data_IF_675388630926
#
_entry.id   IF_675388630926
#
_cell.length_a   1.000
_cell.length_b   1.000
_cell.length_c   1.000
_cell.angle_alpha   90.00
_cell.angle_beta   90.00
_cell.angle_gamma   90.00
#
_symmetry.space_group_name_H-M   'P 1'
#
loop_
_entity.id
_entity.type
_entity.pdbx_description
1 polymer ?
2 non-polymer ?
3 non-polymer ?
4 non-polymer ?
5 water ?
#
# COMPACT_ATOMS: atom_id res chain seq x y z
N UNK A 11 -6.08 8.53 26.87
CA UNK A 11 -5.60 9.60 25.93
C UNK A 11 -4.68 9.02 24.86
N UNK A 12 -4.79 9.59 23.65
CA UNK A 12 -4.11 9.07 22.46
C UNK A 12 -3.62 10.23 21.58
N UNK A 13 -2.36 10.15 21.09
CA UNK A 13 -1.80 11.28 20.32
C UNK A 13 -2.46 11.49 18.96
N UNK A 14 -2.24 12.69 18.41
CA UNK A 14 -2.98 13.16 17.23
C UNK A 14 -2.54 12.50 15.91
N UNK A 15 -1.23 12.33 15.74
CA UNK A 15 -0.68 11.72 14.54
C UNK A 15 -0.55 10.21 14.71
N UNK A 16 -0.87 9.46 13.65
CA UNK A 16 -0.69 8.01 13.73
C UNK A 16 0.78 7.61 13.93
N UNK A 17 1.73 8.45 13.53
CA UNK A 17 3.14 8.13 13.74
C UNK A 17 3.66 8.36 15.17
N UNK A 18 2.80 8.86 16.05
CA UNK A 18 3.09 9.00 17.48
C UNK A 18 2.47 7.91 18.34
N UNK A 19 1.89 6.90 17.73
CA UNK A 19 1.22 5.85 18.47
C UNK A 19 1.34 4.51 17.75
N UNK A 20 1.44 3.41 18.51
CA UNK A 20 1.42 2.09 17.91
C UNK A 20 0.03 1.72 17.39
N UNK A 21 -0.01 1.16 16.18
CA UNK A 21 -1.23 0.60 15.61
C UNK A 21 -0.88 -0.82 15.22
N UNK A 22 -1.29 -1.80 16.05
CA UNK A 22 -0.96 -3.19 15.75
C UNK A 22 -1.76 -3.76 14.60
N UNK A 23 -1.34 -4.94 14.17
CA UNK A 23 -1.95 -5.65 13.05
C UNK A 23 -3.42 -6.00 13.30
N UNK A 24 -3.69 -6.55 14.47
CA UNK A 24 -5.05 -6.93 14.83
C UNK A 24 -5.54 -6.06 15.97
N UNK A 25 -6.83 -5.77 15.93
CA UNK A 25 -7.48 -4.82 16.87
C UNK A 25 -8.92 -5.18 17.17
N UNK A 26 -9.63 -4.30 17.90
CA UNK A 26 -10.91 -4.66 18.54
C UNK A 26 -12.18 -4.03 17.96
N UNK A 27 -12.03 -3.39 16.81
CA UNK A 27 -13.01 -2.48 16.22
C UNK A 27 -13.02 -2.57 14.68
N UNK A 28 -12.92 -3.81 14.21
CA UNK A 28 -12.77 -4.07 12.77
C UNK A 28 -14.03 -3.71 12.01
N UNK A 29 -15.20 -3.99 12.59
CA UNK A 29 -16.46 -3.60 11.96
C UNK A 29 -16.55 -2.09 11.77
N UNK A 30 -16.20 -1.36 12.81
CA UNK A 30 -16.35 0.09 12.76
C UNK A 30 -15.35 0.73 11.81
N UNK A 31 -14.11 0.27 11.86
CA UNK A 31 -13.07 0.85 11.00
C UNK A 31 -13.37 0.49 9.52
N UNK A 32 -13.87 -0.73 9.27
CA UNK A 32 -14.22 -1.14 7.88
C UNK A 32 -15.31 -0.23 7.32
N UNK A 33 -16.32 0.09 8.13
CA UNK A 33 -17.37 0.97 7.69
C UNK A 33 -16.88 2.38 7.38
N UNK A 34 -16.03 2.95 8.24
CA UNK A 34 -15.43 4.26 7.98
C UNK A 34 -14.51 4.28 6.74
N UNK A 35 -13.75 3.21 6.57
CA UNK A 35 -12.92 3.07 5.39
C UNK A 35 -13.69 2.92 4.08
N UNK A 36 -14.90 2.36 4.13
CA UNK A 36 -15.78 2.36 2.94
C UNK A 36 -16.11 3.81 2.56
N UNK A 37 -16.53 4.60 3.56
CA UNK A 37 -16.81 6.02 3.30
C UNK A 37 -15.57 6.79 2.80
N UNK A 38 -14.41 6.49 3.35
CA UNK A 38 -13.18 7.12 2.89
C UNK A 38 -12.91 6.80 1.41
N UNK A 39 -13.04 5.52 1.08
CA UNK A 39 -12.74 5.03 -0.27
C UNK A 39 -13.70 5.70 -1.27
N UNK A 40 -14.98 5.71 -0.91
CA UNK A 40 -16.01 6.33 -1.73
C UNK A 40 -15.75 7.81 -1.95
N UNK A 41 -15.34 8.52 -0.90
CA UNK A 41 -14.92 9.90 -1.03
C UNK A 41 -13.80 10.10 -2.04
N UNK A 42 -12.79 9.22 -1.97
CA UNK A 42 -11.66 9.24 -2.92
C UNK A 42 -12.13 9.03 -4.35
N UNK A 43 -13.06 8.10 -4.53
CA UNK A 43 -13.66 7.90 -5.86
C UNK A 43 -14.36 9.14 -6.42
N UNK A 44 -14.87 10.00 -5.54
CA UNK A 44 -15.53 11.23 -5.98
C UNK A 44 -14.61 12.45 -6.01
N UNK A 45 -13.32 12.23 -5.84
CA UNK A 45 -12.34 13.31 -5.79
C UNK A 45 -12.37 14.16 -4.53
N UNK A 46 -12.99 13.65 -3.45
CA UNK A 46 -13.17 14.39 -2.19
C UNK A 46 -12.03 14.03 -1.23
N UNK A 47 -10.86 14.61 -1.47
CA UNK A 47 -9.62 14.20 -0.80
C UNK A 47 -9.60 14.54 0.71
N UNK A 48 -10.17 15.69 1.08
CA UNK A 48 -10.31 16.10 2.48
C UNK A 48 -11.12 15.09 3.28
N UNK A 49 -12.30 14.74 2.75
CA UNK A 49 -13.17 13.76 3.37
C UNK A 49 -12.53 12.36 3.42
N UNK A 50 -11.81 11.96 2.37
CA UNK A 50 -11.04 10.70 2.42
C UNK A 50 -10.10 10.67 3.63
N UNK A 51 -9.30 11.71 3.76
CA UNK A 51 -8.31 11.77 4.85
C UNK A 51 -8.98 11.79 6.24
N UNK A 52 -10.09 12.51 6.36
CA UNK A 52 -10.81 12.59 7.62
C UNK A 52 -11.35 11.22 8.07
N UNK A 53 -11.95 10.48 7.14
CA UNK A 53 -12.48 9.15 7.48
C UNK A 53 -11.36 8.16 7.75
N UNK A 54 -10.26 8.26 6.99
CA UNK A 54 -9.09 7.38 7.18
C UNK A 54 -8.49 7.57 8.58
N UNK A 55 -8.32 8.83 8.97
CA UNK A 55 -7.82 9.17 10.31
C UNK A 55 -8.70 8.66 11.45
N UNK A 56 -10.01 8.79 11.31
CA UNK A 56 -10.95 8.29 12.32
C UNK A 56 -10.86 6.77 12.41
N UNK A 57 -10.82 6.10 11.25
CA UNK A 57 -10.69 4.65 11.26
C UNK A 57 -9.42 4.25 12.00
N UNK A 58 -8.33 4.96 11.76
CA UNK A 58 -7.05 4.59 12.37
C UNK A 58 -7.05 4.78 13.89
N UNK A 59 -7.79 5.76 14.37
CA UNK A 59 -7.95 5.93 15.83
C UNK A 59 -8.55 4.68 16.47
N UNK A 60 -9.61 4.15 15.86
CA UNK A 60 -10.25 2.94 16.37
C UNK A 60 -9.31 1.74 16.37
N UNK A 61 -8.40 1.67 15.39
CA UNK A 61 -7.43 0.59 15.32
C UNK A 61 -6.40 0.64 16.44
N UNK A 62 -6.14 1.84 16.95
CA UNK A 62 -5.19 2.07 18.03
C UNK A 62 -5.79 1.88 19.42
N UNK A 63 -7.11 1.73 19.54
CA UNK A 63 -7.74 1.56 20.86
C UNK A 63 -7.50 0.17 21.45
N UNK A 64 -7.32 0.09 22.78
CA UNK A 64 -7.06 -1.21 23.40
C UNK A 64 -8.28 -2.10 23.59
N UNK A 65 -9.50 -1.57 23.42
CA UNK A 65 -10.73 -2.30 23.72
C UNK A 65 -11.78 -2.06 22.65
N UNK A 66 -12.77 -2.97 22.53
CA UNK A 66 -13.85 -2.68 21.59
C UNK A 66 -14.66 -1.48 22.07
N UNK A 67 -15.17 -0.70 21.11
CA UNK A 67 -16.17 0.34 21.36
C UNK A 67 -17.54 -0.31 21.34
N UNK A 68 -18.13 -0.45 22.54
CA UNK A 68 -19.45 -1.07 22.73
C UNK A 68 -20.58 -0.03 22.90
N UNK A 69 -20.25 1.16 23.41
CA UNK A 69 -21.23 2.22 23.65
C UNK A 69 -20.69 3.55 23.15
N UNK A 70 -21.57 4.48 22.76
CA UNK A 70 -21.12 5.80 22.24
C UNK A 70 -20.33 6.61 23.26
N UNK A 71 -20.62 6.36 24.55
CA UNK A 71 -19.82 6.90 25.65
C UNK A 71 -18.32 6.76 25.44
N UNK A 72 -17.88 5.66 24.84
CA UNK A 72 -16.46 5.37 24.65
C UNK A 72 -15.68 6.29 23.68
N UNK A 73 -16.39 7.11 22.89
CA UNK A 73 -15.77 8.27 22.24
C UNK A 73 -15.46 9.30 23.35
N UNK A 74 -14.27 9.87 23.33
CA UNK A 74 -13.67 10.45 24.55
C UNK A 74 -12.74 11.65 24.37
N UNK A 75 -13.11 12.60 23.51
CA UNK A 75 -12.27 13.81 23.27
C UNK A 75 -11.10 13.58 22.31
N UNK A 76 -10.54 12.37 22.31
CA UNK A 76 -9.59 11.87 21.29
C UNK A 76 -9.80 12.44 19.89
N UNK A 77 -8.69 12.73 19.18
CA UNK A 77 -8.78 13.59 18.02
C UNK A 77 -9.36 12.89 16.81
N UNK A 78 -9.57 13.67 15.75
CA UNK A 78 -10.02 13.14 14.46
C UNK A 78 -11.29 12.29 14.56
N UNK A 79 -12.20 12.65 15.47
CA UNK A 79 -13.51 11.99 15.54
C UNK A 79 -14.59 13.03 15.58
N UNK A 80 -14.79 13.65 14.42
CA UNK A 80 -15.80 14.68 14.22
C UNK A 80 -17.22 14.11 14.20
N UNK A 81 -18.16 15.00 13.93
CA UNK A 81 -19.59 14.68 13.94
C UNK A 81 -19.96 13.53 13.00
N UNK A 82 -19.48 13.61 11.76
CA UNK A 82 -19.85 12.60 10.76
C UNK A 82 -19.38 11.18 11.16
N UNK A 83 -18.10 11.03 11.46
CA UNK A 83 -17.57 9.71 11.84
C UNK A 83 -18.28 9.17 13.09
N UNK A 84 -18.52 10.04 14.07
CA UNK A 84 -19.26 9.67 15.28
C UNK A 84 -20.68 9.18 15.00
N UNK A 85 -21.39 9.88 14.11
CA UNK A 85 -22.72 9.46 13.70
C UNK A 85 -22.73 8.06 13.08
N UNK A 86 -21.72 7.77 12.23
CA UNK A 86 -21.60 6.47 11.61
C UNK A 86 -21.48 5.39 12.68
N UNK A 87 -20.56 5.60 13.63
CA UNK A 87 -20.35 4.62 14.71
C UNK A 87 -21.62 4.49 15.57
N UNK A 88 -22.26 5.61 15.87
CA UNK A 88 -23.51 5.58 16.67
C UNK A 88 -24.58 4.68 16.04
N UNK A 89 -24.78 4.83 14.73
CA UNK A 89 -25.79 4.06 14.01
C UNK A 89 -25.46 2.57 13.97
N UNK A 90 -24.17 2.26 13.82
CA UNK A 90 -23.69 0.87 13.90
C UNK A 90 -23.95 0.27 15.29
N UNK A 91 -23.63 1.02 16.33
CA UNK A 91 -23.88 0.56 17.71
C UNK A 91 -25.36 0.43 18.04
N UNK A 92 -26.14 1.43 17.65
CA UNK A 92 -27.58 1.43 17.96
C UNK A 92 -28.41 0.45 17.13
N UNK A 93 -28.11 0.37 15.82
CA UNK A 93 -28.93 -0.37 14.85
C UNK A 93 -28.24 -1.55 14.13
N UNK A 94 -26.94 -1.74 14.34
CA UNK A 94 -26.19 -2.81 13.66
C UNK A 94 -25.85 -2.52 12.21
N UNK A 95 -26.16 -1.32 11.75
CA UNK A 95 -26.02 -0.97 10.35
C UNK A 95 -26.03 0.55 10.21
N UNK A 96 -25.34 1.08 9.21
CA UNK A 96 -25.33 2.51 8.94
C UNK A 96 -25.87 2.69 7.54
N UNK A 97 -26.98 3.40 7.39
CA UNK A 97 -27.64 3.49 6.08
C UNK A 97 -26.76 4.15 5.02
N UNK A 98 -26.01 5.18 5.40
CA UNK A 98 -25.09 5.83 4.47
C UNK A 98 -24.08 4.82 3.92
N UNK A 99 -23.54 3.98 4.79
CA UNK A 99 -22.59 2.94 4.39
C UNK A 99 -23.25 1.91 3.48
N UNK A 100 -24.42 1.40 3.85
CA UNK A 100 -25.10 0.40 3.02
C UNK A 100 -25.48 0.96 1.64
N UNK A 101 -25.87 2.24 1.59
CA UNK A 101 -26.23 2.87 0.32
C UNK A 101 -25.01 2.91 -0.58
N UNK A 102 -23.87 3.27 0.01
CA UNK A 102 -22.59 3.26 -0.72
C UNK A 102 -22.27 1.87 -1.25
N UNK A 103 -22.28 0.82 -0.41
CA UNK A 103 -21.92 -0.52 -0.92
C UNK A 103 -22.85 -0.99 -2.02
N UNK A 104 -24.12 -0.61 -1.98
CA UNK A 104 -25.08 -1.02 -3.00
C UNK A 104 -25.05 -0.16 -4.29
N UNK A 105 -24.38 0.98 -4.26
CA UNK A 105 -24.43 1.92 -5.37
C UNK A 105 -23.57 1.45 -6.54
N UNK A 106 -24.13 1.56 -7.74
CA UNK A 106 -23.46 1.14 -8.96
C UNK A 106 -22.13 1.88 -9.16
N UNK A 107 -22.12 3.17 -8.83
CA UNK A 107 -20.92 4.00 -8.92
C UNK A 107 -19.81 3.46 -8.04
N UNK A 108 -20.11 3.20 -6.77
CA UNK A 108 -19.07 2.66 -5.86
C UNK A 108 -18.60 1.30 -6.32
N UNK A 109 -19.53 0.38 -6.62
CA UNK A 109 -19.19 -0.96 -7.07
C UNK A 109 -18.34 -0.96 -8.34
N UNK A 110 -18.66 -0.07 -9.28
CA UNK A 110 -17.92 -0.02 -10.53
C UNK A 110 -16.53 0.60 -10.32
N UNK A 111 -16.48 1.65 -9.52
CA UNK A 111 -15.19 2.32 -9.24
C UNK A 111 -14.28 1.35 -8.50
N UNK A 112 -14.84 0.58 -7.58
CA UNK A 112 -14.04 -0.44 -6.89
C UNK A 112 -13.54 -1.50 -7.86
N UNK A 113 -14.45 -2.00 -8.70
CA UNK A 113 -14.09 -2.98 -9.76
C UNK A 113 -12.93 -2.49 -10.62
N UNK A 114 -13.08 -1.28 -11.16
CA UNK A 114 -12.07 -0.78 -12.07
C UNK A 114 -10.75 -0.45 -11.38
N UNK A 115 -10.84 0.26 -10.26
CA UNK A 115 -9.61 0.74 -9.61
C UNK A 115 -8.79 -0.43 -9.05
N UNK A 116 -9.42 -1.58 -8.79
CA UNK A 116 -8.70 -2.76 -8.28
C UNK A 116 -7.80 -3.37 -9.38
N UNK A 117 -8.13 -3.14 -10.65
CA UNK A 117 -7.36 -3.70 -11.75
C UNK A 117 -5.95 -3.07 -11.80
N UNK A 118 -4.95 -3.92 -11.98
CA UNK A 118 -3.55 -3.50 -12.11
C UNK A 118 -3.42 -2.41 -13.17
N UNK A 119 -2.79 -1.29 -12.80
CA UNK A 119 -2.58 -0.17 -13.71
C UNK A 119 -3.73 0.83 -13.86
N UNK A 120 -4.81 0.66 -13.12
CA UNK A 120 -5.97 1.57 -13.18
C UNK A 120 -6.08 2.40 -11.91
N UNK A 121 -5.98 3.71 -12.03
CA UNK A 121 -6.26 4.62 -10.92
C UNK A 121 -7.65 5.23 -10.95
N UNK A 122 -7.92 6.15 -10.02
CA UNK A 122 -9.23 6.74 -9.88
C UNK A 122 -9.59 7.55 -11.09
N UNK A 123 -8.64 8.30 -11.64
CA UNK A 123 -8.97 9.15 -12.78
C UNK A 123 -9.38 8.33 -13.99
N UNK A 124 -8.66 7.25 -14.25
CA UNK A 124 -9.00 6.35 -15.35
C UNK A 124 -10.35 5.67 -15.12
N UNK A 125 -10.54 5.12 -13.92
CA UNK A 125 -11.79 4.44 -13.57
C UNK A 125 -12.99 5.39 -13.72
N UNK A 126 -12.83 6.62 -13.25
CA UNK A 126 -13.93 7.60 -13.32
C UNK A 126 -14.25 7.94 -14.79
N UNK A 127 -13.20 8.14 -15.59
CA UNK A 127 -13.38 8.40 -17.03
C UNK A 127 -14.18 7.27 -17.68
N UNK A 128 -13.79 6.03 -17.39
CA UNK A 128 -14.48 4.89 -17.95
C UNK A 128 -15.93 4.83 -17.51
N UNK A 129 -16.18 5.16 -16.25
CA UNK A 129 -17.53 5.17 -15.70
C UNK A 129 -18.37 6.21 -16.41
N UNK A 130 -17.77 7.35 -16.61
CA UNK A 130 -18.47 8.48 -17.27
C UNK A 130 -18.85 8.14 -18.71
N UNK A 131 -18.01 7.37 -19.35
CA UNK A 131 -18.19 6.85 -20.70
C UNK A 131 -19.10 5.64 -20.83
N UNK A 132 -19.67 5.20 -19.75
CA UNK A 132 -20.62 4.14 -19.76
C UNK A 132 -20.15 2.71 -19.59
N UNK A 133 -18.88 2.58 -19.31
CA UNK A 133 -18.29 1.28 -19.07
C UNK A 133 -18.62 0.83 -17.64
N UNK A 134 -18.97 -0.44 -17.48
CA UNK A 134 -19.37 -0.97 -16.15
C UNK A 134 -18.72 -2.26 -15.77
N UNK A 135 -18.41 -3.12 -16.72
CA UNK A 135 -17.94 -4.45 -16.38
C UNK A 135 -16.58 -4.73 -16.96
N UNK A 136 -15.98 -5.83 -16.52
CA UNK A 136 -14.69 -6.24 -17.07
C UNK A 136 -14.81 -6.60 -18.57
N UNK A 137 -15.92 -7.23 -18.94
CA UNK A 137 -16.18 -7.50 -20.33
C UNK A 137 -16.27 -6.22 -21.18
N UNK A 138 -16.91 -5.19 -20.64
CA UNK A 138 -17.00 -3.91 -21.31
C UNK A 138 -15.58 -3.41 -21.64
N UNK A 139 -14.64 -3.58 -20.72
CA UNK A 139 -13.26 -3.13 -20.98
C UNK A 139 -12.61 -3.97 -22.06
N UNK A 140 -12.84 -5.29 -22.00
CA UNK A 140 -12.28 -6.19 -23.01
C UNK A 140 -12.83 -5.96 -24.42
N UNK A 141 -14.02 -5.37 -24.48
CA UNK A 141 -14.62 -4.95 -25.76
C UNK A 141 -14.05 -3.67 -26.33
N UNK A 142 -13.28 -2.93 -25.52
CA UNK A 142 -12.63 -1.68 -25.95
C UNK A 142 -11.12 -1.68 -25.71
N UNK A 143 -10.42 -2.64 -26.33
CA UNK A 143 -8.98 -2.76 -26.03
C UNK A 143 -8.14 -1.54 -26.37
N UNK A 144 -8.59 -0.75 -27.34
CA UNK A 144 -7.91 0.49 -27.68
C UNK A 144 -7.90 1.52 -26.52
N UNK A 145 -8.78 1.35 -25.55
CA UNK A 145 -8.86 2.22 -24.36
C UNK A 145 -7.90 1.76 -23.25
N UNK A 146 -7.20 0.65 -23.44
CA UNK A 146 -6.38 0.07 -22.37
C UNK A 146 -4.90 0.18 -22.65
N UNK A 147 -4.13 0.44 -21.60
CA UNK A 147 -2.69 0.34 -21.68
C UNK A 147 -2.28 -1.13 -21.61
N UNK A 148 -1.03 -1.41 -21.95
CA UNK A 148 -0.56 -2.77 -21.95
C UNK A 148 -0.60 -3.33 -20.52
N UNK A 149 -0.30 -2.48 -19.54
CA UNK A 149 -0.38 -2.87 -18.13
C UNK A 149 -1.81 -3.27 -17.75
N UNK A 150 -2.76 -2.45 -18.19
CA UNK A 150 -4.18 -2.72 -17.90
C UNK A 150 -4.67 -3.99 -18.58
N UNK A 151 -4.17 -4.24 -19.78
CA UNK A 151 -4.51 -5.48 -20.49
C UNK A 151 -4.03 -6.69 -19.72
N UNK A 152 -2.82 -6.57 -19.19
CA UNK A 152 -2.25 -7.65 -18.38
C UNK A 152 -3.04 -7.82 -17.08
N UNK A 153 -3.44 -6.71 -16.47
CA UNK A 153 -4.27 -6.74 -15.28
C UNK A 153 -5.60 -7.45 -15.55
N UNK A 154 -6.19 -7.18 -16.71
CA UNK A 154 -7.44 -7.86 -17.08
C UNK A 154 -7.31 -9.34 -17.32
N UNK A 155 -6.28 -9.71 -18.07
CA UNK A 155 -5.93 -11.09 -18.35
C UNK A 155 -5.83 -11.91 -17.07
N UNK A 156 -5.26 -11.31 -16.03
CA UNK A 156 -4.99 -12.03 -14.79
C UNK A 156 -5.85 -11.59 -13.64
N UNK A 157 -7.03 -11.03 -13.92
CA UNK A 157 -7.76 -10.34 -12.86
C UNK A 157 -8.24 -11.29 -11.77
N UNK A 158 -8.56 -12.51 -12.12
CA UNK A 158 -9.05 -13.44 -11.07
C UNK A 158 -7.94 -13.74 -10.02
N UNK A 159 -6.79 -14.07 -10.55
CA UNK A 159 -5.65 -14.36 -9.66
C UNK A 159 -5.24 -13.10 -8.89
N UNK A 160 -5.24 -11.93 -9.55
CA UNK A 160 -4.82 -10.72 -8.86
C UNK A 160 -5.83 -10.22 -7.82
N UNK A 161 -7.07 -10.69 -7.87
CA UNK A 161 -8.10 -10.41 -6.87
C UNK A 161 -8.05 -11.39 -5.71
N UNK A 162 -7.25 -12.44 -5.85
CA UNK A 162 -7.08 -13.49 -4.82
C UNK A 162 -6.01 -13.00 -3.87
N UNK A 163 -6.30 -12.91 -2.52
CA UNK A 163 -5.30 -12.42 -1.59
C UNK A 163 -3.98 -13.20 -1.72
N UNK A 164 -2.89 -12.46 -1.72
CA UNK A 164 -1.56 -13.03 -1.70
C UNK A 164 -1.30 -13.49 -0.27
N UNK A 165 -0.76 -14.70 -0.12
CA UNK A 165 -0.55 -15.33 1.18
C UNK A 165 0.92 -15.28 1.57
N UNK A 166 1.18 -15.39 2.87
CA UNK A 166 2.56 -15.45 3.35
C UNK A 166 3.35 -16.55 2.66
N UNK A 167 2.72 -17.70 2.43
CA UNK A 167 3.38 -18.81 1.73
C UNK A 167 3.82 -18.42 0.31
N UNK A 168 3.01 -17.61 -0.36
CA UNK A 168 3.36 -17.08 -1.67
C UNK A 168 4.55 -16.16 -1.57
N UNK A 169 4.54 -15.29 -0.55
CA UNK A 169 5.63 -14.34 -0.33
C UNK A 169 6.95 -15.05 -0.10
N UNK A 170 6.93 -16.10 0.68
CA UNK A 170 8.15 -16.83 0.98
C UNK A 170 8.72 -17.48 -0.29
N UNK A 171 7.86 -18.05 -1.14
CA UNK A 171 8.32 -18.62 -2.42
C UNK A 171 8.88 -17.54 -3.34
N UNK A 172 8.19 -16.41 -3.42
CA UNK A 172 8.66 -15.30 -4.27
C UNK A 172 9.96 -14.70 -3.78
N UNK A 173 10.10 -14.55 -2.47
CA UNK A 173 11.34 -14.00 -1.92
C UNK A 173 12.52 -14.91 -2.26
N UNK A 174 12.30 -16.24 -2.23
CA UNK A 174 13.33 -17.20 -2.59
C UNK A 174 13.81 -16.99 -4.03
N UNK A 175 12.89 -16.92 -4.99
CA UNK A 175 13.31 -16.79 -6.40
C UNK A 175 13.93 -15.40 -6.66
N UNK A 176 13.42 -14.36 -5.99
CA UNK A 176 13.99 -13.02 -6.16
C UNK A 176 15.39 -12.97 -5.52
N UNK A 177 15.52 -13.55 -4.32
CA UNK A 177 16.84 -13.61 -3.68
C UNK A 177 17.85 -14.40 -4.51
N UNK A 178 17.42 -15.53 -5.09
CA UNK A 178 18.31 -16.34 -5.94
C UNK A 178 18.75 -15.53 -7.17
N UNK A 179 17.80 -14.86 -7.81
CA UNK A 179 18.15 -14.08 -9.02
C UNK A 179 19.06 -12.90 -8.68
N UNK A 180 18.77 -12.20 -7.60
CA UNK A 180 19.61 -11.06 -7.17
C UNK A 180 21.03 -11.54 -6.81
N UNK A 181 21.10 -12.61 -6.01
CA UNK A 181 22.40 -13.20 -5.58
C UNK A 181 23.29 -13.66 -6.73
N UNK A 182 22.66 -14.28 -7.73
CA UNK A 182 23.34 -14.75 -8.93
C UNK A 182 23.75 -13.62 -9.88
N UNK A 183 22.96 -12.55 -9.97
CA UNK A 183 23.31 -11.38 -10.78
C UNK A 183 24.44 -10.59 -10.17
N UNK A 184 24.40 -10.43 -8.84
CA UNK A 184 25.40 -9.63 -8.15
C UNK A 184 25.61 -10.12 -6.72
N UNK A 185 26.67 -10.93 -6.51
CA UNK A 185 26.99 -11.31 -5.14
C UNK A 185 27.10 -10.06 -4.26
N UNK A 186 26.56 -10.14 -3.05
CA UNK A 186 26.56 -9.00 -2.12
C UNK A 186 25.25 -8.24 -2.10
N UNK A 187 24.54 -8.19 -3.22
CA UNK A 187 23.27 -7.45 -3.30
C UNK A 187 22.25 -8.08 -2.35
N UNK A 188 21.37 -7.26 -1.77
CA UNK A 188 20.38 -7.70 -0.81
C UNK A 188 18.95 -7.45 -1.31
N UNK A 189 18.03 -8.28 -0.82
CA UNK A 189 16.61 -8.16 -1.05
C UNK A 189 15.95 -7.99 0.31
N UNK A 190 15.10 -6.98 0.47
CA UNK A 190 14.35 -6.79 1.70
C UNK A 190 12.85 -6.76 1.40
N UNK A 191 12.11 -7.62 2.09
CA UNK A 191 10.65 -7.58 2.02
C UNK A 191 10.14 -6.31 2.68
N UNK A 192 9.26 -5.58 1.99
CA UNK A 192 8.67 -4.36 2.51
C UNK A 192 7.14 -4.49 2.41
N UNK A 193 6.41 -3.39 2.37
CA UNK A 193 4.95 -3.41 2.25
C UNK A 193 4.30 -4.01 3.47
N UNK A 194 3.06 -4.42 3.28
CA UNK A 194 2.27 -4.97 4.38
C UNK A 194 2.85 -6.19 5.03
N UNK A 195 3.48 -7.02 4.25
CA UNK A 195 4.07 -8.25 4.77
C UNK A 195 5.17 -7.96 5.78
N UNK A 196 5.91 -6.88 5.55
CA UNK A 196 6.91 -6.47 6.55
C UNK A 196 6.24 -6.01 7.87
N UNK A 197 5.04 -5.45 7.75
CA UNK A 197 4.27 -5.01 8.89
C UNK A 197 3.56 -6.17 9.61
N UNK A 198 3.78 -7.40 9.19
CA UNK A 198 3.17 -8.56 9.81
C UNK A 198 1.88 -9.06 9.18
N UNK A 199 1.36 -8.40 8.14
CA UNK A 199 0.12 -8.87 7.51
C UNK A 199 0.25 -10.30 7.04
N UNK A 200 -0.88 -11.04 7.15
CA UNK A 200 -0.92 -12.42 6.70
C UNK A 200 -1.28 -12.53 5.26
N UNK A 201 -1.88 -11.47 4.71
CA UNK A 201 -2.30 -11.43 3.33
C UNK A 201 -2.07 -10.04 2.74
N UNK A 202 -2.14 -9.95 1.43
CA UNK A 202 -1.90 -8.68 0.75
C UNK A 202 -2.34 -8.69 -0.70
N UNK A 203 -2.24 -7.53 -1.35
CA UNK A 203 -2.60 -7.42 -2.75
C UNK A 203 -1.43 -7.60 -3.71
N UNK A 204 -0.23 -7.48 -3.17
CA UNK A 204 1.01 -7.65 -3.92
C UNK A 204 2.13 -8.00 -2.95
N UNK A 205 3.35 -8.09 -3.46
CA UNK A 205 4.54 -8.31 -2.64
C UNK A 205 5.53 -7.22 -3.09
N UNK A 206 6.07 -6.51 -2.12
CA UNK A 206 6.97 -5.40 -2.31
C UNK A 206 8.39 -5.77 -1.84
N UNK A 207 9.37 -5.56 -2.72
CA UNK A 207 10.76 -5.86 -2.38
C UNK A 207 11.61 -4.63 -2.68
N UNK A 208 12.58 -4.37 -1.81
CA UNK A 208 13.55 -3.29 -1.95
C UNK A 208 14.94 -3.91 -2.09
N UNK A 209 15.63 -3.58 -3.19
CA UNK A 209 16.92 -4.16 -3.53
C UNK A 209 17.99 -3.06 -3.41
N UNK A 210 19.15 -3.42 -2.87
CA UNK A 210 20.30 -2.50 -2.81
C UNK A 210 21.60 -3.29 -2.77
N UNK A 211 22.71 -2.56 -2.74
CA UNK A 211 24.04 -3.15 -2.54
C UNK A 211 24.82 -2.24 -1.56
N UNK A 212 25.61 -2.81 -0.64
CA UNK A 212 26.29 -1.96 0.35
C UNK A 212 27.28 -0.93 -0.23
N UNK A 213 27.86 -1.20 -1.39
CA UNK A 213 28.61 -0.17 -2.13
C UNK A 213 27.76 0.65 -3.09
N UNK A 214 27.67 1.94 -2.81
CA UNK A 214 26.96 2.91 -3.63
C UNK A 214 27.39 2.83 -5.10
N UNK A 215 26.43 2.65 -5.99
CA UNK A 215 26.67 2.55 -7.43
C UNK A 215 26.74 1.14 -7.96
N UNK A 216 26.98 0.15 -7.11
CA UNK A 216 27.02 -1.25 -7.57
C UNK A 216 25.63 -1.78 -7.91
N UNK A 217 24.58 -1.06 -7.49
CA UNK A 217 23.19 -1.41 -7.85
C UNK A 217 22.80 -0.97 -9.28
N UNK A 218 23.68 -0.21 -9.97
CA UNK A 218 23.38 0.23 -11.33
C UNK A 218 23.29 -0.97 -12.26
N UNK A 219 22.23 -1.05 -13.06
CA UNK A 219 22.05 -2.14 -14.02
C UNK A 219 21.74 -3.50 -13.44
N UNK A 220 21.43 -3.56 -12.14
CA UNK A 220 21.19 -4.83 -11.48
C UNK A 220 19.79 -5.33 -11.86
N UNK A 221 18.82 -4.44 -11.84
CA UNK A 221 17.42 -4.89 -12.03
C UNK A 221 17.16 -5.57 -13.37
N UNK A 222 17.64 -4.98 -14.50
CA UNK A 222 17.48 -5.70 -15.75
C UNK A 222 18.12 -7.08 -15.74
N UNK A 223 19.22 -7.25 -15.02
CA UNK A 223 19.83 -8.54 -14.91
C UNK A 223 19.02 -9.54 -14.13
N UNK A 224 18.44 -9.05 -13.04
CA UNK A 224 17.55 -9.85 -12.22
C UNK A 224 16.31 -10.25 -13.04
N UNK A 225 15.79 -9.30 -13.79
CA UNK A 225 14.62 -9.60 -14.60
C UNK A 225 14.90 -10.66 -15.66
N UNK A 226 16.07 -10.58 -16.30
CA UNK A 226 16.41 -11.56 -17.34
C UNK A 226 16.45 -12.96 -16.75
N UNK A 227 17.06 -13.08 -15.59
CA UNK A 227 17.12 -14.36 -14.94
C UNK A 227 15.71 -14.89 -14.59
N UNK A 228 14.87 -14.02 -14.05
CA UNK A 228 13.53 -14.45 -13.70
C UNK A 228 12.73 -14.84 -14.95
N UNK A 229 12.91 -14.06 -15.99
CA UNK A 229 12.20 -14.37 -17.25
C UNK A 229 12.60 -15.71 -17.85
N UNK A 230 13.88 -16.01 -17.83
CA UNK A 230 14.37 -17.27 -18.37
C UNK A 230 13.90 -18.47 -17.57
N UNK A 231 13.50 -18.26 -16.30
CA UNK A 231 12.87 -19.32 -15.52
C UNK A 231 11.36 -19.45 -15.71
N UNK A 232 10.77 -18.66 -16.59
CA UNK A 232 9.36 -18.74 -16.86
C UNK A 232 8.51 -18.13 -15.76
N UNK A 233 9.11 -17.30 -14.92
CA UNK A 233 8.42 -16.77 -13.74
C UNK A 233 7.74 -15.41 -13.98
N UNK A 234 7.88 -14.83 -15.17
CA UNK A 234 7.38 -13.49 -15.40
C UNK A 234 6.28 -13.51 -16.45
N UNK A 235 5.11 -12.99 -16.07
CA UNK A 235 4.00 -12.84 -17.00
C UNK A 235 3.96 -11.45 -17.61
N UNK A 236 4.36 -10.47 -16.83
CA UNK A 236 4.36 -9.09 -17.25
C UNK A 236 5.42 -8.37 -16.49
N UNK A 237 6.15 -7.47 -17.17
CA UNK A 237 7.00 -6.54 -16.45
C UNK A 237 7.06 -5.23 -17.20
N UNK A 238 7.14 -4.16 -16.43
CA UNK A 238 7.26 -2.80 -16.97
C UNK A 238 8.41 -2.21 -16.20
N UNK A 239 9.50 -1.93 -16.90
CA UNK A 239 10.68 -1.37 -16.31
C UNK A 239 10.69 0.14 -16.39
N UNK A 240 10.74 0.79 -15.26
CA UNK A 240 10.79 2.24 -15.14
C UNK A 240 12.21 2.62 -14.71
N UNK A 241 12.94 3.34 -15.58
CA UNK A 241 14.25 3.91 -15.22
C UNK A 241 14.11 4.98 -14.14
N UNK A 257 15.17 11.54 -10.30
CA UNK A 257 15.64 10.96 -9.04
C UNK A 257 14.75 9.84 -8.46
N UNK A 258 13.54 9.62 -9.02
CA UNK A 258 12.66 8.50 -8.61
C UNK A 258 13.33 7.15 -8.82
N UNK A 259 12.98 6.17 -7.98
CA UNK A 259 13.77 4.93 -7.94
C UNK A 259 13.54 4.13 -9.21
N UNK A 260 14.58 3.41 -9.62
CA UNK A 260 14.43 2.40 -10.63
C UNK A 260 13.52 1.31 -10.06
N UNK A 261 12.57 0.86 -10.87
CA UNK A 261 11.62 -0.16 -10.41
C UNK A 261 11.03 -0.95 -11.55
N UNK A 262 10.53 -2.14 -11.22
CA UNK A 262 9.82 -2.97 -12.18
C UNK A 262 8.49 -3.35 -11.56
N UNK A 263 7.40 -3.08 -12.28
CA UNK A 263 6.05 -3.44 -11.84
C UNK A 263 5.81 -4.76 -12.56
N UNK A 264 5.62 -5.84 -11.80
CA UNK A 264 5.58 -7.16 -12.38
C UNK A 264 4.33 -7.92 -12.03
N UNK A 265 3.99 -8.86 -12.90
CA UNK A 265 3.13 -9.98 -12.56
C UNK A 265 3.98 -11.23 -12.69
N UNK A 266 4.17 -11.94 -11.57
CA UNK A 266 4.87 -13.21 -11.57
C UNK A 266 3.92 -14.36 -11.80
N UNK A 267 4.43 -15.43 -12.42
CA UNK A 267 3.71 -16.69 -12.53
C UNK A 267 4.27 -17.58 -11.41
N UNK A 268 3.55 -17.64 -10.32
CA UNK A 268 4.00 -18.45 -9.15
C UNK A 268 3.55 -19.90 -9.30
N UNK A 269 4.50 -20.87 -9.38
CA UNK A 269 4.02 -22.24 -9.46
C UNK A 269 3.45 -22.70 -8.14
N UNK A 270 2.45 -23.57 -8.22
CA UNK A 270 1.75 -24.10 -7.06
C UNK A 270 1.65 -25.59 -7.28
N UNK A 271 1.27 -26.36 -6.25
CA UNK A 271 1.05 -27.79 -6.51
C UNK A 271 -0.11 -28.04 -7.51
N UNK A 272 0.21 -28.54 -8.70
CA UNK A 272 -0.78 -28.82 -9.77
C UNK A 272 -1.36 -27.64 -10.56
N UNK A 273 -0.76 -26.46 -10.42
CA UNK A 273 -1.39 -25.24 -10.94
C UNK A 273 -0.38 -24.09 -10.97
N UNK A 274 -0.87 -22.85 -11.02
CA UNK A 274 0.00 -21.68 -10.81
C UNK A 274 -0.92 -20.51 -10.57
N UNK A 275 -0.36 -19.43 -10.05
CA UNK A 275 -1.10 -18.21 -9.74
C UNK A 275 -0.32 -16.98 -10.18
N UNK A 276 -0.98 -16.03 -10.84
CA UNK A 276 -0.38 -14.77 -11.09
C UNK A 276 -0.37 -13.94 -9.80
N UNK A 277 0.74 -13.26 -9.55
CA UNK A 277 0.92 -12.44 -8.35
C UNK A 277 1.66 -11.14 -8.69
N UNK A 278 1.08 -10.03 -8.29
CA UNK A 278 1.76 -8.76 -8.41
C UNK A 278 2.96 -8.62 -7.49
N UNK A 279 4.08 -8.17 -8.06
CA UNK A 279 5.29 -7.95 -7.32
C UNK A 279 5.87 -6.60 -7.75
N UNK A 280 6.25 -5.78 -6.80
CA UNK A 280 6.97 -4.54 -7.05
C UNK A 280 8.42 -4.75 -6.64
N UNK A 281 9.34 -4.53 -7.59
CA UNK A 281 10.76 -4.61 -7.31
C UNK A 281 11.30 -3.20 -7.42
N UNK A 282 11.87 -2.70 -6.33
CA UNK A 282 12.36 -1.35 -6.25
C UNK A 282 13.84 -1.40 -5.93
N UNK A 283 14.64 -0.64 -6.67
CA UNK A 283 16.07 -0.52 -6.36
C UNK A 283 16.38 0.85 -5.76
N UNK A 284 17.09 0.86 -4.65
CA UNK A 284 17.53 2.11 -4.03
C UNK A 284 19.04 2.07 -3.78
N UNK A 285 19.75 3.17 -4.07
CA UNK A 285 21.12 3.25 -3.61
C UNK A 285 21.18 3.22 -2.09
N UNK A 286 22.22 2.58 -1.56
CA UNK A 286 22.29 2.32 -0.13
C UNK A 286 22.18 3.57 0.74
N UNK A 287 22.68 4.72 0.26
CA UNK A 287 22.53 6.01 0.97
C UNK A 287 21.06 6.40 1.22
N UNK A 288 20.17 6.05 0.29
CA UNK A 288 18.74 6.34 0.41
C UNK A 288 17.92 5.19 0.99
N UNK A 289 18.54 4.03 1.15
CA UNK A 289 17.83 2.83 1.59
C UNK A 289 16.93 3.01 2.82
N UNK A 290 17.42 3.65 3.90
CA UNK A 290 16.52 3.78 5.06
C UNK A 290 15.21 4.52 4.78
N UNK A 291 15.30 5.58 3.97
CA UNK A 291 14.13 6.38 3.58
C UNK A 291 13.20 5.59 2.70
N UNK A 292 13.79 4.82 1.79
CA UNK A 292 13.04 3.95 0.89
C UNK A 292 12.34 2.84 1.68
N UNK A 293 13.04 2.24 2.64
CA UNK A 293 12.45 1.18 3.44
C UNK A 293 11.29 1.74 4.28
N UNK A 294 11.50 2.92 4.86
CA UNK A 294 10.43 3.56 5.65
C UNK A 294 9.20 3.85 4.80
N UNK A 295 9.42 4.43 3.63
CA UNK A 295 8.32 4.76 2.75
C UNK A 295 7.61 3.53 2.23
N UNK A 296 8.36 2.54 1.77
CA UNK A 296 7.77 1.34 1.18
C UNK A 296 7.13 0.38 2.22
N UNK A 297 7.44 0.56 3.49
CA UNK A 297 6.88 -0.31 4.53
C UNK A 297 5.46 0.14 4.89
N UNK A 298 5.19 1.44 4.79
CA UNK A 298 3.85 1.92 5.04
C UNK A 298 3.47 1.86 6.52
N UNK A 299 2.16 1.76 6.82
CA UNK A 299 1.05 1.78 5.87
C UNK A 299 0.99 3.10 5.11
N UNK A 300 0.16 3.17 4.09
CA UNK A 300 0.03 4.39 3.31
C UNK A 300 -0.34 5.56 4.21
N UNK A 301 -1.32 5.36 5.10
CA UNK A 301 -1.72 6.40 6.05
C UNK A 301 -0.59 6.73 7.03
N UNK A 302 0.09 5.71 7.55
CA UNK A 302 1.21 5.96 8.46
C UNK A 302 2.24 6.92 7.82
N UNK A 303 2.58 6.64 6.57
CA UNK A 303 3.58 7.47 5.89
C UNK A 303 3.08 8.86 5.61
N UNK A 304 1.80 8.99 5.24
CA UNK A 304 1.22 10.31 5.04
C UNK A 304 1.29 11.11 6.33
N UNK A 305 0.94 10.46 7.44
CA UNK A 305 0.99 11.10 8.76
C UNK A 305 2.40 11.47 9.18
N UNK A 306 3.36 10.58 8.96
CA UNK A 306 4.76 10.83 9.25
C UNK A 306 5.29 12.04 8.44
N UNK A 307 4.91 12.14 7.18
CA UNK A 307 5.29 13.28 6.34
C UNK A 307 4.64 14.59 6.77
N UNK A 308 3.36 14.52 7.11
CA UNK A 308 2.63 15.69 7.62
C UNK A 308 3.23 16.12 8.96
N UNK A 309 3.50 15.17 9.84
CA UNK A 309 4.19 15.48 11.09
C UNK A 309 5.55 16.14 10.90
N UNK A 310 6.38 15.58 10.01
CA UNK A 310 7.71 16.12 9.74
C UNK A 310 7.61 17.56 9.28
N UNK A 311 6.71 17.83 8.33
CA UNK A 311 6.53 19.17 7.79
C UNK A 311 5.93 20.13 8.81
N UNK A 312 4.77 19.77 9.35
CA UNK A 312 4.03 20.66 10.27
C UNK A 312 4.72 20.88 11.61
N UNK A 313 5.24 19.82 12.22
CA UNK A 313 5.82 19.91 13.56
C UNK A 313 7.34 20.16 13.56
N UNK A 314 8.07 19.74 12.53
CA UNK A 314 9.53 19.91 12.52
C UNK A 314 10.10 20.74 11.37
N UNK A 315 9.28 21.17 10.42
CA UNK A 315 9.74 21.96 9.29
C UNK A 315 10.59 21.25 8.26
N UNK A 316 10.55 19.91 8.24
CA UNK A 316 11.39 19.10 7.35
C UNK A 316 10.51 18.40 6.35
N UNK A 317 11.00 18.20 5.12
CA UNK A 317 10.24 17.51 4.09
C UNK A 317 10.75 16.08 3.96
N UNK A 318 9.89 15.11 4.29
CA UNK A 318 10.27 13.69 4.27
C UNK A 318 9.70 13.05 3.02
N UNK A 319 10.51 12.26 2.32
CA UNK A 319 9.97 11.40 1.28
C UNK A 319 10.77 10.10 1.25
N UNK A 320 10.55 9.28 0.23
CA UNK A 320 11.19 7.97 0.16
C UNK A 320 12.69 8.02 -0.18
N UNK A 321 13.19 9.21 -0.56
CA UNK A 321 14.60 9.43 -0.91
C UNK A 321 15.43 10.15 0.15
N UNK A 322 14.78 10.85 1.07
CA UNK A 322 15.51 11.63 2.03
C UNK A 322 14.69 12.52 2.93
N UNK A 323 15.41 13.27 3.76
CA UNK A 323 14.79 14.20 4.71
C UNK A 323 15.50 15.55 4.57
N UNK A 324 14.79 16.50 3.97
CA UNK A 324 15.33 17.78 3.54
C UNK A 324 14.91 18.89 4.50
N UNK A 325 15.87 19.70 4.93
CA UNK A 325 15.60 20.95 5.64
C UNK A 325 15.56 22.05 4.57
N UNK A 326 14.35 22.61 4.29
CA UNK A 326 14.22 23.55 3.18
C UNK A 326 14.82 24.94 3.51
N UNK A 327 14.96 25.25 4.80
CA UNK A 327 15.57 26.51 5.22
C UNK A 327 17.09 26.45 5.06
N UNK A 328 17.70 25.39 5.61
CA UNK A 328 19.15 25.20 5.54
C UNK A 328 19.64 24.60 4.23
N UNK A 329 18.74 24.00 3.46
CA UNK A 329 19.04 23.34 2.18
C UNK A 329 19.97 22.13 2.40
N UNK A 330 19.61 21.30 3.38
CA UNK A 330 20.45 20.17 3.77
C UNK A 330 19.65 18.88 3.76
N UNK A 331 20.34 17.76 3.52
CA UNK A 331 19.75 16.41 3.63
C UNK A 331 20.32 15.66 4.83
N UNK A 332 19.42 15.00 5.58
CA UNK A 332 19.81 14.20 6.74
C UNK A 332 20.40 12.85 6.32
N UNK A 333 21.55 12.51 6.89
CA UNK A 333 22.24 11.25 6.64
C UNK A 333 21.70 10.25 7.64
N UNK A 334 21.01 9.21 7.16
CA UNK A 334 20.44 8.17 8.02
C UNK A 334 21.07 6.85 7.65
N UNK A 335 21.39 6.04 8.67
CA UNK A 335 21.85 4.66 8.47
C UNK A 335 20.72 3.64 8.64
N UNK A 336 19.64 4.08 9.28
CA UNK A 336 18.54 3.20 9.66
C UNK A 336 17.24 3.97 9.81
N UNK A 337 16.13 3.24 9.82
CA UNK A 337 14.84 3.84 10.14
C UNK A 337 14.87 4.50 11.52
N UNK A 338 15.50 3.82 12.49
CA UNK A 338 15.62 4.34 13.85
C UNK A 338 16.22 5.75 13.86
N UNK A 339 17.26 5.97 13.06
CA UNK A 339 17.91 7.31 12.91
C UNK A 339 16.88 8.38 12.51
N UNK A 340 16.01 8.03 11.57
CA UNK A 340 15.02 8.95 11.04
C UNK A 340 13.98 9.28 12.11
N UNK A 341 13.48 8.27 12.80
CA UNK A 341 12.54 8.50 13.89
C UNK A 341 13.15 9.42 14.96
N UNK A 342 14.38 9.10 15.38
CA UNK A 342 15.13 9.89 16.38
C UNK A 342 15.30 11.34 15.93
N UNK A 343 15.70 11.55 14.67
CA UNK A 343 15.89 12.89 14.12
C UNK A 343 14.59 13.71 14.12
N UNK A 344 13.46 13.04 13.93
CA UNK A 344 12.14 13.70 13.95
C UNK A 344 11.53 13.84 15.35
N UNK A 345 12.22 13.36 16.38
CA UNK A 345 11.73 13.45 17.75
C UNK A 345 10.58 12.52 18.07
N UNK A 346 10.56 11.35 17.41
CA UNK A 346 9.53 10.35 17.57
C UNK A 346 10.11 9.09 18.17
N UNK A 347 9.36 8.46 19.07
CA UNK A 347 9.72 7.15 19.58
C UNK A 347 9.64 6.18 18.41
N UNK A 348 10.62 5.29 18.33
CA UNK A 348 10.64 4.31 17.25
C UNK A 348 9.42 3.39 17.31
N UNK A 349 8.82 3.14 16.15
CA UNK A 349 7.78 2.15 16.02
C UNK A 349 8.29 1.11 15.04
N UNK A 350 8.35 -0.17 15.48
CA UNK A 350 8.70 -1.21 14.52
C UNK A 350 7.59 -1.37 13.46
N UNK A 351 7.88 -2.04 12.34
CA UNK A 351 6.89 -2.09 11.26
C UNK A 351 5.51 -2.65 11.65
N UNK A 352 5.49 -3.65 12.52
CA UNK A 352 4.21 -4.22 13.00
C UNK A 352 3.32 -3.27 13.82
N UNK A 353 3.87 -2.12 14.22
CA UNK A 353 3.10 -1.08 14.88
C UNK A 353 2.81 0.10 13.98
N UNK A 354 3.04 -0.05 12.66
CA UNK A 354 2.75 1.00 11.68
C UNK A 354 1.51 0.71 10.84
N UNK A 355 0.57 -0.07 11.40
CA UNK A 355 -0.60 -0.52 10.64
C UNK A 355 -1.74 0.49 10.77
N UNK A 356 -1.42 1.76 10.57
CA UNK A 356 -2.40 2.83 10.68
C UNK A 356 -3.41 2.75 9.56
X LIG B 1 2.07 -4.26 -0.89
X LIG C 1 3.20 -2.49 -4.03
X LIG D 1 -0.94 -4.65 0.61
X LIG D 1 -0.44 -5.64 1.64
X LIG D 1 -2.37 -4.68 0.23
X LIG D 1 -0.05 -4.58 -0.61
X LIG D 1 -0.73 -3.25 1.38
X LIG D 1 0.66 -2.44 1.43
X LIG D 1 1.83 -3.30 1.02
X LIG D 1 0.68 -1.71 2.74
X LIG D 1 0.41 -1.32 0.31
X LIG D 1 1.16 -1.11 -1.09
X LIG D 1 1.81 -2.39 -1.60
X LIG D 1 0.15 -0.43 -1.98
X LIG D 1 2.26 0.00 -0.74
X LIG D 1 3.27 -0.22 0.26
X LIG D 1 3.89 1.11 0.65
X LIG D 1 4.59 1.58 -0.50
X LIG D 1 2.90 2.19 1.05
X LIG D 1 3.41 3.01 2.12
X LIG D 1 2.77 3.05 -0.19
X LIG D 1 2.44 4.40 0.12
X LIG D 1 4.16 2.90 -0.78
X LIG D 1 4.19 3.15 -2.25
X LIG D 1 3.43 2.56 -3.19
X LIG D 1 3.75 3.04 -4.43
X LIG D 1 4.74 3.95 -4.25
X LIG D 1 5.55 4.83 -5.11
X LIG D 1 5.38 4.84 -6.35
X LIG D 1 6.48 5.62 -4.53
X LIG D 1 6.69 5.63 -3.19
X LIG D 1 7.63 6.45 -2.65
X LIG D 1 5.97 4.84 -2.33
X LIG D 1 5.02 4.00 -2.81
X LIG E 1 -4.78 7.41 -12.90
X LIG E 1 -3.70 6.47 -12.53
X LIG E 1 -5.15 8.25 -11.74
X LIG E 1 -5.97 6.65 -13.35
X LIG E 1 -4.31 8.28 -14.01
X LIG F 1 -13.33 17.66 -0.04
X LIG F 1 -12.02 18.04 -0.63
X LIG F 1 -13.18 16.38 0.68
X LIG F 1 -14.33 17.51 -1.11
X LIG F 1 -13.77 18.71 0.91
X LIG G 1 -20.12 -5.86 0.59
X LIG G 1 -19.23 -4.80 1.12
X LIG G 1 -19.81 -7.16 1.22
X LIG G 1 -21.54 -5.52 0.90
X LIG G 1 -19.95 -5.92 -0.88
X LIG H 1 -1.98 21.16 6.82
X LIG H 1 -1.65 19.72 6.86
X LIG H 1 -2.86 21.50 7.95
X LIG H 1 -0.75 21.96 6.90
X LIG H 1 -2.67 21.45 5.54
X LIG I 1 8.16 9.75 -2.80
X LIG I 1 7.59 9.01 -1.65
X LIG I 1 9.61 9.88 -2.61
X LIG I 1 7.89 9.01 -4.06
X LIG I 1 7.53 11.09 -2.88
X LIG J 1 -2.81 -0.35 -6.49
X LIG J 1 -3.62 -0.55 -5.27
X LIG J 1 -1.40 -0.64 -6.17
X LIG J 1 -3.30 -1.28 -7.53
X LIG J 1 -2.95 1.05 -6.95
X LIG K 1 -12.20 12.99 -19.94
X LIG K 1 -11.99 12.07 -18.81
X LIG K 1 -11.33 12.60 -21.07
X LIG K 1 -13.62 12.94 -20.36
X LIG K 1 -11.86 14.37 -19.49
#
# INVERSE_FOLDING_TARGET
GSAAAPLSPAWMPAYACQRPTPLTHHNTGLSEALEILAEAAGFEGSEGRLLTFCRAASVLKALPSPVTTLSQLQGLPHFGEHSSRVVQELLEHGVCEEVERVRRSERYQTMKLFTQIFGVGVKTADRWYREGLRTLDDLREQPQKLTQQQKAGLQHHQDLSTPVLRSDVDALQQVVEEAVGQALPGATVTLTGGFRRGKLQGHDVDFLITHPKEGQEAGLLPRVMCRLQDQGLILYHQHQHSCCESPTRLAQQSHMDAFERSFCIFRLPQPGSWKAVRVDLVVAPVSQFPFALLGWTGSKLFQRELRRFSRKEKGLWLNSHGLFDPEQKTFFQAASEEDIFRHLGLEYLPPEQRNA
MN MN
MN MN
GTP PG O1G O2G O3G O3B PB O1B O2B O3A PA O1A O2A O5' C5' C4' O4' C3' O3' C2' O2' C1' N9 C8 N7 C5 C6 O6 N1 C2 N2 N3 C4
SO4 S O1 O2 O3 O4
SO4 S O1 O2 O3 O4
SO4 S O1 O2 O3 O4
SO4 S O1 O2 O3 O4
SO4 S O1 O2 O3 O4
SO4 S O1 O2 O3 O4
SO4 S O1 O2 O3 O4
#
